data_IF_015043539518
#
_entry.id   IF_015043539518
#
_cell.length_a   1.000
_cell.length_b   1.000
_cell.length_c   1.000
_cell.angle_alpha   90.00
_cell.angle_beta   90.00
_cell.angle_gamma   90.00
#
_symmetry.space_group_name_H-M   'P 1'
#
loop_
_entity.id
_entity.type
_entity.pdbx_description
1 polymer ?
#
# COMPACT_ATOMS: atom_id res chain seq x y z
N UNK A 1 -2.60 -15.83 -25.65
CA UNK A 1 -2.51 -14.49 -26.51
C UNK A 1 -2.01 -13.40 -25.55
N UNK A 2 -1.40 -12.19 -26.11
CA UNK A 2 -1.30 -11.29 -25.76
C UNK A 2 -2.85 -10.44 -25.88
N UNK A 3 -2.70 -9.29 -24.72
CA UNK A 3 -3.95 -8.48 -24.37
C UNK A 3 -4.80 -8.07 -25.92
N UNK A 4 -3.78 -7.22 -26.52
CA UNK A 4 -4.37 -6.73 -27.31
C UNK A 4 -4.84 -7.82 -28.59
N UNK A 5 -4.04 -8.91 -28.84
CA UNK A 5 -5.11 -10.09 -30.06
C UNK A 5 -6.37 -10.40 -29.46
N UNK A 6 -6.32 -10.50 -27.73
CA UNK A 6 -7.51 -10.78 -27.35
C UNK A 6 -8.79 -9.55 -27.15
N UNK A 7 -8.30 -8.77 -27.10
CA UNK A 7 -9.06 -7.46 -27.57
C UNK A 7 -9.86 -7.30 -29.03
N UNK A 8 -8.60 -7.66 -29.87
CA UNK A 8 -9.07 -8.07 -31.39
C UNK A 8 -9.76 -8.78 -31.54
N UNK A 9 -9.60 -9.96 -31.49
CA UNK A 9 -10.71 -11.28 -30.99
C UNK A 9 -12.02 -10.66 -30.35
N UNK A 10 -12.36 -10.50 -28.92
CA UNK A 10 -13.39 -9.87 -28.89
C UNK A 10 -14.14 -8.99 -29.45
N UNK A 11 -13.83 -7.56 -29.93
CA UNK A 11 -14.02 -6.53 -30.56
C UNK A 11 -14.67 -7.07 -31.79
N UNK A 12 -14.28 -8.56 -32.61
CA UNK A 12 -14.99 -8.91 -33.86
C UNK A 12 -15.43 -9.71 -33.61
N UNK A 13 -15.80 -10.55 -32.16
CA UNK A 13 -16.45 -11.53 -31.89
C UNK A 13 -18.06 -11.38 -31.93
N UNK A 14 -19.05 -11.42 -32.70
CA UNK A 14 -20.25 -11.29 -32.35
C UNK A 14 -20.86 -12.44 -31.72
N UNK A 15 -21.98 -12.30 -30.44
CA UNK A 15 -22.76 -13.34 -30.01
C UNK A 15 -24.20 -13.72 -30.56
N UNK A 16 -24.45 -15.00 -29.89
CA UNK A 16 -25.78 -15.17 -30.28
C UNK A 16 -26.99 -13.65 -30.41
N UNK A 17 -27.16 -13.29 -31.93
CA UNK A 17 -28.09 -12.01 -31.81
C UNK A 17 -27.17 -10.82 -32.55
N UNK A 18 -25.74 -11.44 -32.81
CA UNK A 18 -25.33 -10.35 -33.58
C UNK A 18 -24.44 -8.90 -32.74
N UNK A 19 -24.61 -8.75 -31.33
CA UNK A 19 -24.04 -7.68 -31.12
C UNK A 19 -22.62 -7.84 -30.10
N UNK A 20 -21.86 -7.36 -29.42
CA UNK A 20 -20.44 -7.85 -28.56
C UNK A 20 -21.22 -8.62 -27.40
N UNK A 21 -20.59 -9.73 -27.59
CA UNK A 21 -21.10 -10.80 -26.03
C UNK A 21 -20.07 -10.15 -25.02
N UNK A 22 -20.58 -10.12 -23.39
CA UNK A 22 -20.22 -9.79 -22.61
C UNK A 22 -18.65 -10.52 -21.89
N UNK A 23 -17.71 -10.04 -21.85
CA UNK A 23 -16.74 -10.89 -21.56
C UNK A 23 -15.76 -10.30 -20.27
N UNK A 24 -15.49 -11.82 -20.06
CA UNK A 24 -14.24 -11.81 -18.38
C UNK A 24 -13.26 -12.19 -18.63
N UNK A 25 -12.12 -11.39 -18.01
CA UNK A 25 -10.58 -11.96 -18.61
C UNK A 25 -9.70 -11.76 -17.46
N UNK A 26 -9.42 -12.81 -17.10
CA UNK A 26 -8.44 -13.02 -15.61
C UNK A 26 -7.21 -12.54 -16.19
N UNK A 27 -6.19 -11.60 -15.94
CA UNK A 27 -4.98 -11.48 -15.84
C UNK A 27 -3.75 -11.54 -14.73
N UNK A 28 -2.81 -11.66 -15.05
CA UNK A 28 -1.72 -11.39 -14.72
C UNK A 28 -1.48 -10.06 -13.89
N UNK A 29 -1.29 -9.97 -12.25
CA UNK A 29 -1.39 -8.89 -11.53
C UNK A 29 -0.93 -7.52 -11.96
N UNK A 30 0.21 -7.65 -12.75
CA UNK A 30 1.13 -6.65 -13.50
C UNK A 30 0.84 -6.08 -14.70
N UNK A 31 -0.21 -6.73 -15.73
CA UNK A 31 -1.04 -6.13 -16.78
C UNK A 31 -1.26 -4.55 -16.58
N UNK A 32 -0.77 -4.34 -18.21
CA UNK A 32 -0.99 -3.41 -18.04
C UNK A 32 -2.66 -2.91 -18.97
N UNK A 33 -3.47 -2.34 -18.09
CA UNK A 33 -4.81 -1.78 -18.85
C UNK A 33 -5.50 -0.43 -18.69
N UNK A 34 -4.32 0.01 -19.15
CA UNK A 34 -4.63 1.41 -19.38
C UNK A 34 -5.48 1.49 -20.09
N UNK A 35 -5.23 0.84 -21.85
CA UNK A 35 -6.43 1.16 -22.90
C UNK A 35 -7.39 -0.10 -22.95
N UNK A 36 -7.78 -0.02 -21.39
CA UNK A 36 -9.00 -0.95 -21.29
C UNK A 36 -9.91 0.03 -21.00
N UNK A 37 -11.11 0.12 -21.66
CA UNK A 37 -12.42 0.68 -21.60
C UNK A 37 -13.52 0.27 -20.59
N UNK A 38 -13.29 -0.51 -20.20
CA UNK A 38 -14.35 -1.20 -19.54
C UNK A 38 -13.46 -1.25 -17.55
N UNK A 39 -14.82 -2.16 -17.19
CA UNK A 39 -14.41 -2.14 -15.67
C UNK A 39 -12.95 -3.38 -15.28
N UNK A 40 -12.28 -2.60 -14.15
CA UNK A 40 -10.83 -3.52 -13.67
C UNK A 40 -11.19 -3.61 -12.36
N UNK A 41 -10.62 -5.04 -12.32
CA UNK A 41 -10.69 -5.15 -10.57
C UNK A 41 -9.55 -6.06 -10.30
N UNK A 42 -8.70 -5.45 -9.55
CA UNK A 42 -7.66 -5.62 -8.78
C UNK A 42 -8.06 -6.43 -7.25
N UNK A 43 -7.31 -7.69 -7.52
CA UNK A 43 -7.66 -8.41 -6.46
C UNK A 43 -6.42 -9.01 -5.67
N UNK A 44 -6.10 -8.49 -4.20
CA UNK A 44 -4.86 -9.22 -3.29
C UNK A 44 -5.52 -9.88 -2.45
N UNK A 45 -4.55 -10.92 -2.02
CA UNK A 45 -4.58 -11.43 -0.51
C UNK A 45 -3.86 -11.01 0.53
N UNK A 46 -5.31 -10.76 1.61
CA UNK A 46 -4.56 -9.89 2.70
C UNK A 46 -2.95 -11.00 3.33
N UNK A 47 -1.89 -9.82 3.72
CA UNK A 47 -1.39 -10.85 4.45
C UNK A 47 -1.58 -10.94 6.21
N UNK A 48 -0.67 -11.95 6.32
CA UNK A 48 -0.70 -12.67 7.74
C UNK A 48 0.32 -11.25 8.25
N UNK A 49 -0.09 -11.82 10.49
CA UNK A 49 1.08 -10.87 10.93
C UNK A 49 2.15 -11.13 10.70
N UNK A 50 2.92 -10.20 10.14
CA UNK A 50 4.22 -10.33 10.01
C UNK A 50 4.95 -10.53 8.28
N UNK A 51 3.69 -11.27 7.69
CA UNK A 51 4.24 -10.87 6.28
C UNK A 51 3.59 -10.35 5.43
N UNK A 52 3.31 -9.91 4.48
CA UNK A 52 2.72 -8.72 3.39
C UNK A 52 1.62 -9.30 2.62
N UNK A 53 0.88 -9.32 1.98
CA UNK A 53 -0.14 -9.28 1.50
C UNK A 53 0.62 -9.56 0.12
N UNK A 54 -0.56 -9.94 -0.85
CA UNK A 54 -0.07 -9.19 -2.88
C UNK A 54 -1.18 -9.57 -3.57
N UNK A 55 -0.80 -8.67 -4.08
CA UNK A 55 -1.88 -8.34 -5.94
C UNK A 55 -1.84 -9.86 -6.09
N UNK A 56 -3.01 -10.76 -6.16
CA UNK A 56 -3.03 -12.05 -7.13
C UNK A 56 -2.94 -11.87 -8.25
N UNK A 57 -4.29 -10.90 -8.92
CA UNK A 57 -4.97 -11.05 -10.30
C UNK A 57 -5.36 -9.50 -10.66
N UNK A 58 -5.75 -9.43 -12.05
CA UNK A 58 -6.36 -8.13 -12.64
C UNK A 58 -7.42 -8.65 -13.10
N UNK A 59 -9.06 -8.41 -13.63
CA UNK A 59 -9.91 -9.40 -13.90
C UNK A 59 -10.60 -8.36 -14.77
N UNK A 60 -10.86 -8.27 -15.85
CA UNK A 60 -10.98 -7.10 -16.96
C UNK A 60 -12.15 -7.20 -17.39
N UNK A 61 -13.44 -6.38 -17.39
CA UNK A 61 -14.92 -6.81 -17.61
C UNK A 61 -15.17 -5.50 -19.13
N UNK A 62 -15.76 -6.35 -19.97
CA UNK A 62 -16.26 -5.54 -21.00
C UNK A 62 -17.08 -4.74 -20.63
N UNK A 63 -17.53 -3.17 -21.32
CA UNK A 63 -18.55 -1.95 -21.13
C UNK A 63 -19.68 -2.90 -20.79
N UNK A 64 -20.31 -3.53 -21.19
CA UNK A 64 -21.48 -4.41 -20.98
C UNK A 64 -22.03 -5.31 -19.60
N UNK A 65 -20.63 -5.55 -19.51
CA UNK A 65 -20.71 -6.16 -17.72
C UNK A 65 -19.83 -5.47 -16.53
N UNK A 66 -19.54 -4.04 -17.16
CA UNK A 66 -19.13 -2.90 -15.85
C UNK A 66 -20.32 -2.74 -15.09
N UNK A 67 -19.98 -2.32 -13.97
CA UNK A 67 -20.72 -1.84 -12.40
C UNK A 67 -19.83 -0.80 -12.13
N UNK A 68 -18.64 -0.35 -12.11
CA UNK A 68 -17.96 0.81 -11.76
C UNK A 68 -16.98 0.44 -12.69
N UNK A 69 -16.28 1.47 -12.62
CA UNK A 69 -14.68 1.95 -13.36
C UNK A 69 -13.77 0.81 -13.08
N UNK A 70 -13.30 0.93 -11.42
CA UNK A 70 -12.55 0.62 -11.05
C UNK A 70 -12.84 -0.06 -9.64
N UNK A 71 -12.59 -1.56 -9.21
CA UNK A 71 -12.40 -2.67 -8.20
C UNK A 71 -11.13 -2.65 -7.54
N UNK A 72 -10.99 -2.33 -6.55
CA UNK A 72 -10.02 -3.17 -5.34
C UNK A 72 -11.01 -4.24 -4.38
N UNK A 73 -10.24 -5.30 -4.31
CA UNK A 73 -10.64 -6.64 -3.81
C UNK A 73 -9.62 -6.82 -2.70
N UNK A 74 -9.85 -7.00 -1.80
CA UNK A 74 -8.90 -7.58 -0.22
C UNK A 74 -9.61 -8.03 -0.02
N UNK A 75 -9.42 -9.94 -0.07
CA UNK A 75 -9.43 -11.01 1.04
C UNK A 75 -8.54 -11.19 1.97
N UNK A 76 -9.02 -11.35 3.29
CA UNK A 76 -9.09 -11.40 4.69
C UNK A 76 -9.22 -12.78 4.78
N UNK A 77 -8.22 -13.45 6.02
CA UNK A 77 -8.72 -14.62 6.18
C UNK A 77 -10.34 -14.62 7.16
N UNK A 78 -10.71 -13.79 7.47
CA UNK A 78 -12.38 -13.32 8.14
C UNK A 78 -13.21 -13.17 7.43
N UNK A 79 -12.46 -11.87 6.25
CA UNK A 79 -13.23 -10.86 5.75
C UNK A 79 -12.85 -9.92 4.51
N UNK A 80 -13.56 -10.21 3.56
CA UNK A 80 -13.22 -9.23 2.47
C UNK A 80 -13.81 -7.89 2.07
N UNK A 81 -12.60 -7.31 1.69
CA UNK A 81 -12.96 -5.61 1.62
C UNK A 81 -13.00 -5.36 0.05
N UNK A 82 -14.23 -4.73 -0.28
CA UNK A 82 -13.62 -4.06 -1.63
C UNK A 82 -13.97 -2.04 -1.48
N UNK A 83 -13.22 -1.61 -2.16
CA UNK A 83 -12.83 -0.32 -3.01
C UNK A 83 -13.49 -0.25 -3.95
N UNK A 84 -14.01 0.62 -4.79
CA UNK A 84 -14.64 0.97 -5.70
C UNK A 84 -14.43 2.45 -6.20
N UNK A 85 -14.28 2.78 -7.78
CA UNK A 85 -14.42 4.20 -8.34
C UNK A 85 -15.64 4.96 -7.81
N UNK A 86 -16.59 4.46 -7.45
CA UNK A 86 -17.95 5.02 -6.86
C UNK A 86 -18.07 5.38 -5.78
N UNK A 87 -16.79 4.94 -4.57
CA UNK A 87 -16.71 5.40 -3.45
C UNK A 87 -16.59 6.74 -3.63
N UNK A 88 -16.45 7.49 -2.40
CA UNK A 88 -16.53 9.32 -1.63
C UNK A 88 -14.98 8.88 -1.96
N UNK A 89 -14.21 10.27 -2.35
CA UNK A 89 -12.86 10.21 -2.68
C UNK A 89 -12.79 11.79 -1.87
N UNK A 90 -10.99 11.68 -1.68
CA UNK A 90 -10.62 12.69 -0.94
C UNK A 90 -8.70 12.77 -1.63
N UNK A 91 -8.66 14.30 -1.88
CA UNK A 91 -7.43 14.62 -2.69
C UNK A 91 -6.81 15.38 -1.89
N UNK A 92 -7.43 15.26 -0.19
CA UNK A 92 -6.48 15.99 1.13
C UNK A 92 -5.08 15.74 0.47
N UNK A 93 -3.79 16.32 0.74
CA UNK A 93 -2.13 16.34 1.05
C UNK A 93 -1.99 16.98 2.45
N UNK A 94 -1.57 16.65 3.03
CA UNK A 94 -0.74 17.24 4.14
C UNK A 94 0.28 16.81 4.78
N UNK A 95 1.66 17.16 5.48
CA UNK A 95 2.41 16.82 6.20
C UNK A 95 2.04 15.11 7.23
N UNK A 96 3.34 14.46 7.00
CA UNK A 96 3.35 13.61 8.31
C UNK A 96 2.82 13.70 8.97
N UNK A 97 1.53 12.80 9.24
CA UNK A 97 0.75 13.01 10.54
C UNK A 97 1.91 12.08 11.81
N UNK A 98 0.15 11.82 13.00
CA UNK A 98 0.75 10.69 14.03
C UNK A 98 1.25 9.69 13.30
N UNK A 99 0.50 8.90 12.01
CA UNK A 99 0.46 7.85 11.85
C UNK A 99 0.52 7.55 10.33
N UNK A 100 1.02 6.98 10.04
CA UNK A 100 1.32 6.46 8.28
C UNK A 100 0.92 4.79 8.25
N UNK A 101 0.36 5.19 6.72
CA UNK A 101 -0.03 3.39 6.62
C UNK A 101 0.42 3.47 4.60
N UNK A 102 0.94 2.26 4.34
CA UNK A 102 1.22 1.81 3.03
C UNK A 102 -0.40 0.80 2.83
N UNK A 103 -0.88 1.64 1.91
CA UNK A 103 -2.15 0.96 1.23
C UNK A 103 -2.01 -0.59 0.50
N UNK A 104 -2.73 -1.37 0.65
CA UNK A 104 -2.81 -2.67 0.16
C UNK A 104 -2.48 -2.53 -1.41
N UNK A 105 -1.94 -3.85 -2.15
CA UNK A 105 -1.28 -3.14 -3.45
C UNK A 105 -2.47 -3.60 -4.63
N UNK A 106 -3.53 -3.83 -3.74
CA UNK A 106 -4.89 -4.00 -5.01
C UNK A 106 -5.56 -2.18 -4.87
N UNK A 107 -5.45 -1.63 -3.72
CA UNK A 107 -6.37 -0.93 -3.80
C UNK A 107 -5.09 0.80 -4.58
N UNK A 108 -3.73 0.33 -4.54
CA UNK A 108 -2.75 1.37 -4.90
C UNK A 108 -2.87 0.65 -6.61
N UNK A 109 -3.26 -0.42 -7.15
CA UNK A 109 -3.14 -0.44 -8.73
C UNK A 109 -4.53 -0.64 -9.12
N UNK A 110 -6.10 -0.32 -8.55
CA UNK A 110 -6.73 -0.10 -8.83
C UNK A 110 -6.89 1.66 -9.41
N UNK A 111 -6.14 2.03 -8.11
CA UNK A 111 -6.09 3.70 -8.28
C UNK A 111 -6.48 4.37 -7.50
N UNK A 112 -7.42 3.05 -6.11
CA UNK A 112 -7.93 4.22 -5.25
C UNK A 112 -7.45 4.60 -3.74
N UNK A 113 -6.51 5.05 -3.87
CA UNK A 113 -5.78 5.39 -2.92
C UNK A 113 -7.01 6.34 -2.02
N UNK A 114 -7.18 7.64 -3.37
CA UNK A 114 -8.16 8.83 -2.65
C UNK A 114 -9.46 8.72 -2.46
N UNK A 115 -10.15 7.20 -2.67
CA UNK A 115 -11.03 6.55 -1.85
C UNK A 115 -10.85 5.76 -0.84
N UNK A 116 -9.76 5.12 -0.35
CA UNK A 116 -9.54 4.96 0.68
C UNK A 116 -8.95 5.71 2.00
N UNK A 117 -8.68 7.42 1.71
CA UNK A 117 -8.30 8.05 2.35
C UNK A 117 -9.25 8.45 2.58
N UNK A 118 -10.81 8.70 2.00
CA UNK A 118 -11.96 9.46 2.53
C UNK A 118 -12.50 8.26 3.40
N UNK A 119 -12.48 6.82 2.99
CA UNK A 119 -12.94 6.30 4.09
C UNK A 119 -12.08 6.10 5.50
N UNK A 120 -11.07 6.38 5.44
CA UNK A 120 -9.91 6.61 6.72
C UNK A 120 -10.12 7.93 7.21
N UNK A 121 -10.58 8.87 7.03
CA UNK A 121 -10.47 10.38 6.97
C UNK A 121 -9.02 10.52 7.13
N UNK A 122 -8.19 10.01 6.09
CA UNK A 122 -6.38 10.46 6.36
C UNK A 122 -6.74 11.10 4.80
N UNK A 123 -5.05 11.72 4.83
CA UNK A 123 -4.51 12.22 4.14
C UNK A 123 -3.73 12.02 3.22
N UNK A 124 -3.20 11.85 2.22
CA UNK A 124 -1.32 11.67 0.96
C UNK A 124 -0.75 12.05 1.61
N UNK A 125 0.30 11.54 1.05
CA UNK A 125 1.87 12.84 1.80
C UNK A 125 1.79 13.17 0.58
N UNK A 126 1.85 13.00 -0.62
CA UNK A 126 1.93 14.06 -1.56
C UNK A 126 1.25 13.24 -2.71
N UNK A 127 0.82 13.95 -3.53
CA UNK A 127 -0.26 13.40 -4.72
C UNK A 127 0.16 12.32 -5.53
N UNK A 128 1.49 12.25 -5.65
CA UNK A 128 2.00 11.35 -6.85
C UNK A 128 2.92 9.91 -5.76
N UNK A 129 2.53 9.93 -4.72
CA UNK A 129 2.34 8.82 -3.49
C UNK A 129 1.32 8.05 -3.07
N UNK A 130 1.67 6.73 -2.41
CA UNK A 130 0.35 5.85 -2.44
C UNK A 130 0.35 6.25 -0.72
N UNK A 131 1.26 7.06 -0.10
CA UNK A 131 1.42 6.49 1.53
C UNK A 131 -0.43 7.55 2.00
N UNK A 132 -0.73 7.36 3.13
CA UNK A 132 -1.69 7.81 3.83
C UNK A 132 -1.18 8.26 5.13
N UNK A 133 -1.41 9.16 5.55
CA UNK A 133 -1.22 9.16 6.92
C UNK A 133 -2.48 10.18 7.80
N UNK A 134 -2.32 9.81 9.21
CA UNK A 134 -3.74 10.71 9.50
C UNK A 134 -2.88 10.58 11.48
N UNK A 135 -3.95 11.40 12.08
CA UNK A 135 -3.37 11.55 13.66
C UNK A 135 -4.41 10.75 14.51
N UNK A 136 -5.34 9.75 13.85
CA UNK A 136 -5.60 8.97 14.87
C UNK A 136 -5.69 7.35 14.08
N UNK A 137 -5.67 6.50 14.81
CA UNK A 137 -5.87 4.91 14.76
C UNK A 137 -6.80 5.20 13.95
N UNK A 138 -6.99 4.43 12.68
CA UNK A 138 -8.82 4.06 12.47
C UNK A 138 -8.93 2.60 13.04
N UNK A 139 -10.21 2.52 13.64
CA UNK A 139 -10.63 1.37 13.76
C UNK A 139 -10.57 0.10 12.24
N UNK A 140 -10.29 -1.38 13.34
CA UNK A 140 -9.82 -2.11 12.36
C UNK A 140 -10.86 -2.86 11.51
N UNK A 141 -11.95 -2.45 11.70
CA UNK A 141 -13.13 -2.31 10.83
C UNK A 141 -13.45 -1.58 9.54
N UNK A 142 -12.59 -0.03 9.42
CA UNK A 142 -12.59 0.42 8.80
C UNK A 142 -11.12 0.20 7.67
N UNK A 143 -10.41 -0.15 8.20
CA UNK A 143 -9.04 -0.76 7.45
C UNK A 143 -9.58 -2.07 6.21
N UNK A 144 -8.49 -1.84 5.29
CA UNK A 144 -8.39 -3.35 4.36
C UNK A 144 -8.03 -4.11 5.31
N UNK A 145 -8.64 -5.82 5.58
CA UNK A 145 -7.49 -6.12 5.87
C UNK A 145 -6.29 -6.54 6.19
N UNK A 146 -5.36 -7.08 7.46
CA UNK A 146 -3.91 -7.26 6.67
C UNK A 146 -3.36 -6.13 6.66
N UNK A 147 -4.14 -4.64 7.07
CA UNK A 147 -2.88 -3.25 6.67
C UNK A 147 -2.67 -3.03 8.45
N UNK A 148 -1.26 -2.37 7.56
CA UNK A 148 -0.45 -2.18 9.00
C UNK A 148 -0.32 -0.47 9.39
N UNK A 149 -0.45 -0.10 10.34
CA UNK A 149 0.08 1.46 10.64
C UNK A 149 1.03 1.29 11.17
N UNK A 150 1.79 2.23 11.13
CA UNK A 150 3.56 2.86 11.70
C UNK A 150 2.78 4.05 12.40
N UNK A 151 2.90 4.10 14.13
CA UNK A 151 3.14 5.42 14.53
C UNK A 151 4.27 6.17 14.59
N UNK A 152 4.60 7.65 13.75
CA UNK A 152 5.70 8.26 13.66
C UNK A 152 6.27 7.98 14.34
N UNK A 153 7.89 8.22 14.58
CA UNK A 153 8.63 8.47 16.09
C UNK A 153 9.49 10.05 15.74
N UNK A 154 9.96 9.76 14.04
CA UNK A 154 10.82 11.00 13.51
C UNK A 154 10.51 11.10 12.36
N UNK A 155 11.18 12.43 11.60
CA UNK A 155 10.43 12.52 10.16
C UNK A 155 11.65 13.10 9.82
N UNK A 156 12.52 12.96 9.06
CA UNK A 156 14.12 13.73 8.70
C UNK A 156 14.47 13.10 7.73
N UNK A 157 15.02 13.99 6.37
CA UNK A 157 15.51 14.27 5.01
C UNK A 157 16.51 13.14 5.03
N UNK A 158 16.45 12.13 4.35
CA UNK A 158 17.15 10.84 3.96
C UNK A 158 18.23 11.35 4.44
N UNK A 159 19.17 12.06 4.00
CA UNK A 159 20.80 12.04 5.03
C UNK A 159 21.14 12.06 6.44
N UNK A 160 19.73 12.24 7.44
CA UNK A 160 19.98 12.40 8.51
C UNK A 160 19.62 10.99 9.28
N UNK A 161 18.70 10.09 7.93
CA UNK A 161 18.18 8.49 8.61
C UNK A 161 18.90 8.04 9.91
N UNK A 162 20.21 8.06 9.68
CA UNK A 162 21.05 7.22 10.52
C UNK A 162 21.67 7.76 11.90
N UNK A 163 21.47 9.14 12.13
CA UNK A 163 20.96 9.45 13.48
C UNK A 163 19.36 9.45 14.17
N UNK A 164 18.97 9.69 12.97
CA UNK A 164 17.21 9.43 13.90
C UNK A 164 17.36 8.45 13.84
N UNK A 165 17.86 7.06 13.24
CA UNK A 165 17.46 5.60 13.41
C UNK A 165 18.03 5.30 15.00
N UNK A 166 19.49 5.74 14.93
CA UNK A 166 20.28 5.69 16.54
C UNK A 166 19.45 6.13 17.25
N UNK A 167 18.87 7.75 17.76
CA UNK A 167 18.39 7.91 18.66
C UNK A 167 16.91 6.97 18.88
N UNK A 168 16.19 6.68 17.72
CA UNK A 168 14.95 5.88 18.35
C UNK A 168 15.23 4.65 18.46
N UNK A 169 16.31 3.72 18.15
CA UNK A 169 16.89 2.64 18.74
C UNK A 169 16.77 2.59 20.24
N UNK A 170 17.93 4.07 20.61
CA UNK A 170 18.25 3.95 21.96
C UNK A 170 17.04 4.53 22.71
N UNK A 171 16.11 4.98 22.69
CA UNK A 171 14.99 5.50 22.79
C UNK A 171 13.98 4.33 23.01
N UNK A 172 14.17 2.78 22.58
CA UNK A 172 13.05 2.18 22.99
C UNK A 172 12.91 1.68 24.45
N UNK A 173 11.64 1.04 24.67
CA UNK A 173 11.40 0.57 26.16
C UNK A 173 12.23 -0.51 26.45
N UNK A 174 12.87 -0.51 27.56
CA UNK A 174 13.35 -1.97 28.33
C UNK A 174 12.26 -3.38 27.99
N UNK A 175 10.77 -3.05 28.51
CA UNK A 175 10.09 -4.15 28.05
C UNK A 175 9.82 -4.29 26.62
N UNK A 176 10.19 -3.53 25.57
CA UNK A 176 10.11 -3.73 23.97
C UNK A 176 11.32 -4.12 23.29
N UNK A 177 12.33 -4.00 23.98
CA UNK A 177 13.23 -4.66 23.43
C UNK A 177 14.96 -5.48 24.39
N UNK A 178 13.90 -5.97 25.49
CA UNK A 178 14.48 -6.67 26.47
C UNK A 178 15.68 -5.72 27.08
N UNK A 179 15.79 -4.53 26.64
CA UNK A 179 17.11 -3.47 27.64
C UNK A 179 17.95 -3.55 26.27
N UNK A 180 18.05 -3.81 24.85
CA UNK A 180 18.65 -4.23 24.09
C UNK A 180 18.08 -3.42 22.76
N UNK A 181 17.46 -2.61 22.49
CA UNK A 181 17.22 -1.85 21.40
C UNK A 181 16.85 -2.75 20.47
N UNK A 182 16.65 -2.15 19.19
CA UNK A 182 16.19 -2.63 17.71
C UNK A 182 17.30 -3.43 17.11
N UNK A 183 16.93 -4.54 17.30
CA UNK A 183 17.46 -5.61 16.53
C UNK A 183 17.25 -5.69 14.93
N UNK A 184 15.91 -5.47 14.38
CA UNK A 184 15.55 -5.30 12.90
C UNK A 184 14.71 -4.21 12.47
N UNK A 185 15.25 -4.13 10.95
CA UNK A 185 14.78 -2.79 10.45
C UNK A 185 13.87 -3.18 9.11
N UNK A 186 12.89 -2.88 9.15
CA UNK A 186 12.11 -3.03 8.06
C UNK A 186 12.10 -1.53 7.26
N UNK A 187 12.01 -1.67 5.59
CA UNK A 187 12.26 -0.37 4.35
C UNK A 187 11.29 -0.50 4.22
N UNK A 188 10.16 0.05 4.04
CA UNK A 188 9.18 0.67 2.87
C UNK A 188 9.91 1.87 2.06
N UNK A 189 9.49 1.41 0.45
CA UNK A 189 9.99 2.60 -0.55
C UNK A 189 8.94 2.70 -1.17
N UNK A 190 8.54 4.31 -1.49
CA UNK A 190 7.52 4.48 -2.81
C UNK A 190 8.23 6.02 -3.26
N UNK A 191 7.94 5.85 -4.42
CA UNK A 191 8.18 7.04 -5.39
C UNK A 191 9.80 7.95 -5.03
N UNK A 192 10.76 7.14 -4.23
CA UNK A 192 11.93 7.38 -3.79
C UNK A 192 12.97 6.46 -4.84
N UNK A 193 14.39 6.91 -5.28
CA UNK A 193 15.02 6.55 -6.22
C UNK A 193 16.29 5.75 -5.23
N UNK A 194 15.80 4.57 -3.87
CA UNK A 194 16.61 4.54 -2.94
C UNK A 194 16.50 2.71 -2.98
N UNK A 195 17.69 1.99 -3.23
CA UNK A 195 17.76 0.79 -2.93
C UNK A 195 17.19 0.08 -1.55
N UNK A 196 16.19 -0.72 -0.84
CA UNK A 196 16.18 -1.20 0.76
C UNK A 196 17.17 -1.81 0.55
N UNK A 197 17.94 -2.84 -0.03
CA UNK A 197 18.65 -3.58 0.92
C UNK A 197 20.61 -2.99 0.81
N UNK A 198 20.05 -1.82 0.00
CA UNK A 198 21.81 -1.32 0.10
C UNK A 198 21.47 -0.26 1.31
N UNK A 199 20.34 0.14 1.78
CA UNK A 199 20.28 1.17 2.62
C UNK A 199 19.81 0.34 4.35
N UNK A 200 19.70 -0.56 3.83
CA UNK A 200 19.51 -1.89 5.68
C UNK A 200 20.63 -1.82 5.45
N UNK A 201 22.08 -2.34 4.67
CA UNK A 201 23.42 -2.41 5.12
C UNK A 201 24.27 -1.59 5.71
N UNK A 202 24.19 -0.54 5.18
CA UNK A 202 24.23 0.82 5.50
C UNK A 202 23.66 1.12 7.24
N UNK A 203 22.16 1.05 7.26
CA UNK A 203 21.76 1.05 8.68
C UNK A 203 22.18 0.12 9.88
N UNK A 204 22.69 -0.82 9.27
CA UNK A 204 22.74 -2.14 10.14
C UNK A 204 23.95 -1.83 11.16
N UNK A 205 25.28 -0.93 11.28
CA UNK A 205 25.88 -0.42 12.53
C UNK A 205 24.95 0.15 13.31
N UNK A 206 24.08 0.66 13.27
CA UNK A 206 22.70 1.60 14.31
C UNK A 206 21.72 0.79 15.04
N UNK A 207 22.16 -1.02 14.98
CA UNK A 207 20.70 -1.87 14.95
C UNK A 207 21.83 -2.34 16.31
N UNK A 208 21.33 -2.95 17.15
CA UNK A 208 21.42 -3.61 18.34
C UNK A 208 21.48 -4.96 18.06
N UNK A 209 22.80 -5.56 18.36
CA UNK A 209 22.89 -7.05 18.03
C UNK A 209 22.05 -7.57 19.47
N UNK A 210 21.16 -8.92 19.12
CA UNK A 210 20.60 -9.58 20.42
C UNK A 210 19.90 -9.23 21.61
N UNK A 211 19.38 -7.70 20.77
CA UNK A 211 17.69 -6.84 21.71
C UNK A 211 16.63 -7.97 21.15
N UNK A 212 15.68 -7.10 20.99
CA UNK A 212 14.00 -7.30 20.97
C UNK A 212 13.04 -6.45 20.09
N UNK A 213 13.45 -5.43 20.03
CA UNK A 213 12.47 -4.60 18.55
C UNK A 213 12.65 -4.27 17.57
N UNK A 214 11.84 -4.44 16.79
CA UNK A 214 11.57 -3.92 15.12
C UNK A 214 11.30 -2.15 14.90
N UNK A 215 11.68 -2.42 13.79
CA UNK A 215 11.80 -0.42 13.90
C UNK A 215 11.26 -0.45 12.36
N UNK A 216 10.57 0.26 12.07
CA UNK A 216 10.18 0.36 10.46
C UNK A 216 10.53 1.88 9.90
N UNK A 217 11.31 1.69 8.89
CA UNK A 217 11.57 3.11 8.05
C UNK A 217 10.97 3.27 6.64
N UNK A 218 9.73 4.07 6.59
CA UNK A 218 9.24 4.55 5.19
C UNK A 218 9.60 5.90 4.97
N UNK A 219 9.94 5.41 3.38
CA UNK A 219 10.73 6.40 2.41
C UNK A 219 9.90 6.54 1.33
N UNK A 220 9.80 8.07 1.40
CA UNK A 220 8.96 8.81 0.22
C UNK A 220 9.70 9.98 0.04
N UNK A 221 9.51 10.03 -1.65
CA UNK A 221 9.51 11.16 -2.36
C UNK A 221 8.53 12.14 -1.74
N UNK A 222 8.65 13.30 -0.81
CA UNK A 222 7.09 14.29 -0.64
C UNK A 222 8.12 15.59 -1.64
N UNK A 223 7.24 16.15 -2.30
CA UNK A 223 7.61 17.25 -3.59
C UNK A 223 9.01 16.71 -4.33
N UNK A 224 9.84 17.50 -3.91
CA UNK A 224 11.30 16.97 -4.69
C UNK A 224 12.30 16.49 -3.62
N UNK A 225 11.94 15.97 -2.66
CA UNK A 225 13.01 15.68 -1.58
C UNK A 225 12.65 14.18 -1.02
N UNK A 226 13.52 13.26 -1.12
CA UNK A 226 13.46 11.74 -0.21
C UNK A 226 13.28 11.91 1.26
N UNK A 227 12.36 12.35 1.79
CA UNK A 227 12.02 12.58 3.47
C UNK A 227 12.33 10.51 4.17
N UNK A 228 12.90 10.06 5.65
CA UNK A 228 12.74 9.55 5.65
C UNK A 228 11.84 9.20 6.84
N UNK A 229 10.56 8.72 7.54
CA UNK A 229 9.63 8.66 8.38
C UNK A 229 10.57 7.42 9.41
N UNK A 230 10.83 7.10 10.30
CA UNK A 230 11.48 6.45 11.55
C UNK A 230 9.79 6.21 12.32
N UNK A 231 9.18 4.90 12.32
CA UNK A 231 8.51 4.55 12.75
C UNK A 231 8.14 3.00 13.59
N UNK A 232 7.32 3.03 14.42
CA UNK A 232 6.87 1.96 15.03
C UNK A 232 5.42 1.11 14.77
N UNK A 233 5.64 0.14 14.51
CA UNK A 233 4.29 -0.90 14.21
C UNK A 233 3.73 -0.86 15.33
N UNK A 234 2.37 -0.15 15.25
CA UNK A 234 1.40 -0.19 15.75
C UNK A 234 0.17 -1.45 15.62
N UNK A 235 -0.20 -2.07 16.21
CA UNK A 235 -1.07 -3.48 16.42
C UNK A 235 -2.46 -2.28 16.76
N UNK A 236 -3.12 -2.67 16.27
CA UNK A 236 -4.48 -1.97 16.45
C UNK A 236 -4.96 -3.19 17.30
N UNK A 237 -5.05 -2.57 18.56
CA UNK A 237 -5.79 -4.05 19.44
C UNK A 237 -7.14 -3.35 18.83
N UNK A 238 -7.79 -4.83 19.49
CA UNK A 238 -9.02 -5.49 18.94
C UNK A 238 -9.82 -5.37 20.30
#
# INVERSE_FOLDING_TARGET
>A
PPLPDLLEAWRTGRGPGGGPTGTAVKCAPGIDYSEWEGQVDIVSLAGSSGAGGGVKEACLYSPGLSVVDRRAVVVGQDRTVELTSADAESDAVAPVGRYILDPDGAVVRAGLVTQYAAALGWWRLDPHIAYLSGDTVPAPADMVPGQRVFEVVDTVPLKKLKAALAAATAGLSAAETGGRGATSLEILVRGADVDPDALRKKMRPVLTRGGGGSLTVVIARIGRSPVAVVTRQVHPRG
#
